data_IF_563802676521
#
_entry.id   IF_563802676521
#
_cell.length_a   1.000
_cell.length_b   1.000
_cell.length_c   1.000
_cell.angle_alpha   90.00
_cell.angle_beta   90.00
_cell.angle_gamma   90.00
#
_symmetry.space_group_name_H-M   'P 1'
#
loop_
_entity.id
_entity.type
_entity.pdbx_description
1 polymer ?
#
# COMPACT_ATOMS: atom_id res chain seq x y z
N UNK A 1 17.89 -32.37 37.50
CA UNK A 1 18.92 -31.70 36.35
C UNK A 1 19.77 -31.37 36.86
N UNK A 2 20.55 -30.75 37.72
CA UNK A 2 22.12 -30.85 37.51
C UNK A 2 23.00 -32.58 37.38
N UNK A 3 22.31 -33.62 37.80
CA UNK A 3 22.67 -35.08 37.98
C UNK A 3 23.16 -35.25 36.33
N UNK A 4 22.24 -35.18 35.25
CA UNK A 4 22.38 -35.76 34.28
C UNK A 4 22.94 -34.43 32.97
N UNK A 5 23.23 -33.29 33.49
CA UNK A 5 24.12 -32.31 32.73
C UNK A 5 25.70 -32.51 33.63
N UNK A 6 26.17 -33.16 34.40
CA UNK A 6 26.98 -32.93 34.76
C UNK A 6 28.00 -34.72 34.09
N UNK A 7 27.10 -35.57 33.41
CA UNK A 7 27.91 -36.27 32.78
C UNK A 7 28.58 -36.57 31.92
N UNK A 8 28.37 -35.13 31.02
CA UNK A 8 28.69 -35.16 29.31
C UNK A 8 29.23 -33.92 29.22
N UNK A 9 30.43 -33.26 29.96
CA UNK A 9 30.66 -31.76 29.49
C UNK A 9 30.95 -31.25 28.56
N UNK A 10 31.42 -32.76 27.13
CA UNK A 10 31.28 -32.17 25.98
C UNK A 10 29.93 -32.01 25.37
N UNK A 11 28.28 -32.70 25.91
CA UNK A 11 27.08 -32.36 25.13
C UNK A 11 26.90 -31.24 25.43
N UNK A 12 27.20 -30.28 26.79
CA UNK A 12 27.01 -29.22 26.78
C UNK A 12 27.40 -27.82 26.32
N UNK A 13 28.62 -28.37 25.93
CA UNK A 13 30.05 -27.25 25.20
C UNK A 13 29.51 -27.87 23.54
N UNK A 14 28.72 -28.75 23.13
CA UNK A 14 28.44 -29.03 22.31
C UNK A 14 27.04 -28.18 21.04
N UNK A 15 25.82 -28.20 22.57
CA UNK A 15 24.83 -27.54 22.31
C UNK A 15 24.92 -25.71 22.12
N UNK A 16 26.02 -25.39 23.22
CA UNK A 16 26.76 -24.35 23.25
C UNK A 16 27.03 -23.80 22.06
N UNK A 17 28.07 -24.07 21.84
CA UNK A 17 28.45 -24.28 21.05
C UNK A 17 27.89 -23.80 19.19
N UNK A 18 26.91 -25.22 18.95
CA UNK A 18 25.75 -25.31 17.56
C UNK A 18 24.69 -24.26 17.50
N UNK A 19 24.43 -23.92 18.91
CA UNK A 19 23.40 -22.97 19.21
C UNK A 19 23.78 -21.41 18.75
N UNK A 20 25.41 -20.96 19.28
CA UNK A 20 25.78 -19.67 19.10
C UNK A 20 26.82 -19.55 17.25
N UNK A 21 26.64 -20.91 16.76
CA UNK A 21 27.01 -20.76 15.87
C UNK A 21 25.61 -20.23 14.82
N UNK A 22 24.98 -21.19 15.24
CA UNK A 22 23.50 -20.73 14.51
C UNK A 22 23.20 -19.42 14.47
N UNK A 23 23.54 -18.97 15.91
CA UNK A 23 22.77 -17.33 15.85
C UNK A 23 23.45 -16.37 14.91
N UNK A 24 25.13 -17.24 14.80
CA UNK A 24 25.82 -16.19 13.84
C UNK A 24 25.26 -16.10 12.56
N UNK A 25 25.16 -17.72 12.37
CA UNK A 25 24.71 -17.30 10.45
C UNK A 25 23.37 -17.15 10.24
N UNK A 26 22.36 -17.33 11.28
CA UNK A 26 21.33 -16.41 11.05
C UNK A 26 21.28 -15.05 11.35
N UNK A 27 22.19 -14.41 12.19
CA UNK A 27 22.39 -12.77 12.61
C UNK A 27 22.68 -12.29 10.85
N UNK A 28 23.87 -13.21 10.48
CA UNK A 28 24.48 -13.40 8.91
C UNK A 28 23.71 -13.28 7.72
N UNK A 29 22.47 -13.78 7.55
CA UNK A 29 21.93 -14.42 7.10
C UNK A 29 20.60 -13.22 6.94
N UNK A 30 20.14 -12.44 7.83
CA UNK A 30 19.45 -11.48 8.13
C UNK A 30 20.02 -10.21 7.23
N UNK A 31 21.29 -9.73 8.15
CA UNK A 31 21.66 -8.98 8.00
C UNK A 31 22.48 -8.53 6.40
N UNK A 32 22.51 -9.74 5.79
CA UNK A 32 23.21 -9.85 3.80
C UNK A 32 21.83 -9.76 3.76
N UNK A 33 20.41 -10.13 3.84
CA UNK A 33 18.90 -9.56 2.99
C UNK A 33 18.98 -8.40 3.31
N UNK A 34 19.01 -7.73 4.63
CA UNK A 34 18.63 -6.56 4.68
C UNK A 34 19.82 -5.73 3.98
N UNK A 35 20.84 -6.00 3.15
CA UNK A 35 21.56 -5.63 2.28
C UNK A 35 21.65 -5.03 1.12
N UNK A 36 21.12 -6.16 0.25
CA UNK A 36 20.59 -6.60 -1.08
C UNK A 36 19.45 -6.92 -0.82
N UNK A 37 18.11 -6.22 -0.78
CA UNK A 37 17.20 -7.00 -0.52
C UNK A 37 16.28 -6.67 -2.56
N UNK A 38 17.84 -6.54 -3.51
CA UNK A 38 16.60 -6.20 -4.60
C UNK A 38 15.15 -4.99 -5.08
N UNK A 39 15.14 -4.24 -4.03
CA UNK A 39 13.87 -3.95 -4.27
C UNK A 39 14.81 -2.08 -3.87
N UNK A 40 13.90 -1.29 -4.90
CA UNK A 40 14.28 -0.10 -4.65
C UNK A 40 12.88 0.60 -4.81
N UNK A 41 12.61 1.50 -4.24
CA UNK A 41 12.02 3.05 -3.80
C UNK A 41 12.64 4.43 -4.65
N UNK A 42 11.40 4.19 -5.75
CA UNK A 42 11.26 5.85 -6.11
C UNK A 42 10.05 6.49 -5.20
N UNK A 43 10.69 7.65 -5.80
CA UNK A 43 10.17 8.72 -5.36
C UNK A 43 9.73 10.02 -6.30
N UNK A 44 8.46 10.32 -6.65
CA UNK A 44 8.24 11.06 -7.63
C UNK A 44 7.46 12.73 -7.24
N UNK A 45 7.58 13.44 -7.81
CA UNK A 45 6.87 14.81 -7.38
C UNK A 45 5.62 14.73 -6.67
N UNK A 46 4.72 14.30 -7.43
CA UNK A 46 3.34 14.05 -6.94
C UNK A 46 2.53 15.17 -7.18
N UNK A 47 2.58 15.39 -7.82
CA UNK A 47 2.40 17.33 -8.14
C UNK A 47 1.20 17.86 -8.83
N UNK A 48 0.04 18.14 -7.77
CA UNK A 48 -1.31 18.55 -8.55
C UNK A 48 -1.37 19.79 -8.72
N UNK A 49 -1.85 20.19 -9.94
CA UNK A 49 -1.79 21.03 -10.98
C UNK A 49 -3.36 21.53 -11.37
N UNK A 50 -3.26 22.88 -11.09
CA UNK A 50 -4.78 23.15 -11.84
C UNK A 50 -4.31 23.66 -13.57
N UNK A 51 -5.51 23.05 -14.16
CA UNK A 51 -5.03 23.31 -15.72
C UNK A 51 -5.67 24.37 -16.32
N UNK A 52 -5.31 25.29 -17.32
CA UNK A 52 -5.91 26.40 -17.56
C UNK A 52 -6.97 25.95 -18.63
N UNK A 53 -8.24 25.95 -18.45
CA UNK A 53 -9.38 25.56 -19.74
C UNK A 53 -9.70 26.62 -20.98
N UNK A 54 -9.97 26.42 -21.81
CA UNK A 54 -10.26 27.36 -22.76
C UNK A 54 -11.69 27.06 -23.08
N UNK A 55 -12.47 28.08 -23.07
CA UNK A 55 -14.11 28.02 -23.38
C UNK A 55 -14.33 28.39 -24.82
N UNK A 56 -15.07 27.83 -26.02
CA UNK A 56 -15.34 27.85 -27.08
C UNK A 56 -16.48 28.87 -27.08
N UNK A 57 -16.58 30.08 -27.40
CA UNK A 57 -17.56 30.61 -27.37
C UNK A 57 -18.98 30.30 -28.18
N UNK A 58 -18.81 29.65 -29.38
CA UNK A 58 -19.86 28.85 -29.93
C UNK A 58 -20.83 27.95 -29.87
N UNK A 59 -20.13 26.94 -28.83
CA UNK A 59 -20.88 25.77 -28.43
C UNK A 59 -20.43 25.70 -27.38
N UNK A 60 -20.14 26.10 -25.87
CA UNK A 60 -19.97 26.25 -24.51
C UNK A 60 -19.27 25.46 -24.50
N UNK A 61 -18.14 24.76 -24.98
CA UNK A 61 -17.61 23.46 -24.94
C UNK A 61 -16.30 23.93 -24.17
N UNK A 62 -15.59 23.07 -23.08
CA UNK A 62 -14.21 23.77 -22.68
C UNK A 62 -13.04 22.33 -23.01
N UNK A 63 -11.84 22.79 -23.44
CA UNK A 63 -10.87 22.25 -24.24
C UNK A 63 -9.69 22.52 -23.74
N UNK A 64 -9.07 22.02 -23.38
CA UNK A 64 -7.59 21.77 -22.94
C UNK A 64 -6.54 20.60 -23.06
N UNK A 65 -4.93 20.82 -23.33
CA UNK A 65 -4.64 19.82 -23.35
C UNK A 65 -3.35 19.11 -22.32
N UNK A 66 -2.79 18.28 -22.06
CA UNK A 66 -2.15 17.26 -21.13
C UNK A 66 -1.00 16.52 -22.11
N UNK A 67 0.14 17.25 -21.73
CA UNK A 67 1.81 16.62 -22.05
C UNK A 67 2.41 15.85 -20.89
N UNK A 68 2.09 15.54 -19.84
CA UNK A 68 2.85 14.59 -19.00
C UNK A 68 2.63 13.57 -18.32
N UNK A 69 3.75 12.76 -18.06
CA UNK A 69 3.29 11.69 -17.01
C UNK A 69 2.10 12.11 -15.97
N UNK A 70 0.79 12.32 -15.75
CA UNK A 70 -0.30 11.87 -15.27
C UNK A 70 -0.93 10.71 -14.54
N UNK A 71 -1.11 10.62 -13.42
CA UNK A 71 -1.33 9.09 -13.16
C UNK A 71 -2.89 9.62 -12.74
N UNK A 72 -3.51 11.19 -12.70
CA UNK A 72 -4.97 11.34 -12.20
C UNK A 72 -5.71 12.81 -12.61
N UNK A 73 -7.07 12.58 -12.49
CA UNK A 73 -7.60 13.92 -13.00
C UNK A 73 -8.97 14.14 -11.93
N UNK A 74 -9.17 15.37 -11.68
CA UNK A 74 -10.05 15.68 -11.36
C UNK A 74 -10.94 16.93 -11.91
N UNK A 75 -12.27 17.09 -12.47
CA UNK A 75 -12.98 17.82 -13.20
C UNK A 75 -13.90 17.99 -12.24
N UNK A 76 -14.14 19.49 -12.17
CA UNK A 76 -14.80 19.94 -11.22
C UNK A 76 -15.97 20.86 -11.89
N UNK A 77 -17.03 21.22 -12.00
CA UNK A 77 -18.23 21.95 -12.29
C UNK A 77 -18.92 22.58 -12.07
N UNK A 78 -19.08 24.27 -11.23
CA UNK A 78 -19.81 24.91 -10.95
C UNK A 78 -20.37 26.16 -11.21
N UNK A 79 -21.92 26.18 -11.01
CA UNK A 79 -23.23 26.95 -11.08
C UNK A 79 -23.05 26.64 -12.80
N UNK A 80 -23.55 25.01 -13.17
CA UNK A 80 -24.09 24.48 -13.94
C UNK A 80 -25.28 24.76 -14.23
N UNK A 81 -26.04 24.90 -15.77
CA UNK A 81 -27.48 24.64 -15.81
C UNK A 81 -28.15 23.24 -14.31
N UNK A 82 -29.11 23.19 -14.04
CA UNK A 82 -29.43 22.18 -13.40
C UNK A 82 -30.39 21.02 -13.65
N UNK A 83 -30.08 20.00 -13.81
CA UNK A 83 -30.77 18.94 -14.72
C UNK A 83 -29.19 18.51 -16.04
N UNK A 84 -28.76 19.32 -16.06
CA UNK A 84 -27.77 18.88 -17.23
C UNK A 84 -27.16 17.81 -16.87
N UNK A 85 -26.10 16.98 -18.19
CA UNK A 85 -25.47 16.10 -17.82
C UNK A 85 -23.73 16.54 -17.93
N UNK A 86 -22.87 16.22 -17.58
CA UNK A 86 -21.54 16.54 -17.96
C UNK A 86 -21.23 15.55 -18.97
N UNK A 87 -20.37 15.89 -19.81
CA UNK A 87 -19.53 14.49 -20.44
C UNK A 87 -18.28 15.17 -20.96
N UNK A 88 -16.88 13.94 -20.88
CA UNK A 88 -15.89 14.23 -20.70
C UNK A 88 -15.28 13.31 -21.96
N UNK A 89 -14.67 13.87 -22.58
CA UNK A 89 -14.28 13.15 -23.63
C UNK A 89 -12.19 13.18 -24.01
N UNK A 90 -12.05 12.40 -24.02
CA UNK A 90 -10.22 12.31 -23.71
C UNK A 90 -9.98 11.91 -25.14
N UNK A 91 -9.01 12.63 -26.14
CA UNK A 91 -8.77 12.07 -27.50
C UNK A 91 -7.09 11.90 -26.96
N UNK A 92 -6.71 10.94 -27.73
CA UNK A 92 -5.28 10.69 -27.35
C UNK A 92 -5.35 9.46 -25.76
N UNK A 93 -6.19 8.73 -25.31
CA UNK A 93 -5.98 7.20 -24.54
C UNK A 93 -7.12 7.13 -24.02
N UNK A 94 -7.80 6.65 -23.65
CA UNK A 94 -8.48 5.77 -22.54
C UNK A 94 -8.47 6.10 -21.40
N UNK A 95 -8.93 6.12 -20.61
CA UNK A 95 -9.27 6.47 -18.44
C UNK A 95 -10.30 6.10 -18.11
N UNK A 96 -9.99 5.63 -16.68
CA UNK A 96 -11.18 4.85 -16.08
C UNK A 96 -11.59 5.78 -15.01
N UNK A 97 -13.17 5.65 -15.15
CA UNK A 97 -13.91 6.82 -14.09
C UNK A 97 -15.13 5.78 -13.50
N UNK A 98 -15.07 6.08 -12.29
CA UNK A 98 -16.61 5.46 -11.78
C UNK A 98 -17.02 6.84 -10.80
N UNK A 99 -18.51 6.82 -10.61
CA UNK A 99 -18.57 7.73 -9.57
C UNK A 99 -18.37 7.70 -8.07
N UNK A 100 -18.02 6.75 -7.73
CA UNK A 100 -17.66 7.05 -6.66
C UNK A 100 -15.73 6.95 -6.01
N UNK A 101 -15.66 7.00 -7.56
CA UNK A 101 -14.17 7.00 -7.76
C UNK A 101 -13.28 7.75 -5.81
N UNK A 102 -12.61 7.70 -5.24
CA UNK A 102 -11.98 8.71 -3.96
C UNK A 102 -13.22 8.87 -3.36
N UNK A 103 -14.67 8.30 -3.37
CA UNK A 103 -15.89 8.96 -2.29
C UNK A 103 -15.30 7.91 -1.22
N UNK A 104 -15.26 8.29 0.06
CA UNK A 104 -15.50 7.42 1.36
C UNK A 104 -16.07 6.05 1.48
N UNK A 105 -15.85 5.26 1.42
CA UNK A 105 -17.06 3.92 1.31
C UNK A 105 -16.57 3.46 3.04
N UNK A 106 -17.55 2.54 3.26
CA UNK A 106 -17.56 2.04 4.64
C UNK A 106 -16.33 1.67 5.21
N UNK A 107 -16.40 1.77 6.36
CA UNK A 107 -15.04 1.59 7.38
C UNK A 107 -14.11 2.82 6.23
N UNK A 108 -14.12 3.87 6.14
CA UNK A 108 -13.08 5.25 6.01
C UNK A 108 -12.27 4.71 4.77
N UNK A 109 -12.53 3.71 3.92
CA UNK A 109 -11.50 3.75 2.61
C UNK A 109 -12.28 4.10 1.69
N UNK A 110 -11.56 4.92 0.93
CA UNK A 110 -12.06 5.60 -0.35
C UNK A 110 -12.35 4.64 -1.23
N UNK A 111 -13.52 4.60 -2.25
CA UNK A 111 -13.31 3.53 -3.06
C UNK A 111 -12.52 3.47 -4.33
N UNK A 112 -11.93 2.88 -5.12
CA UNK A 112 -10.56 2.46 -5.76
C UNK A 112 -10.82 1.91 -7.02
N UNK A 113 -10.86 2.35 -8.23
CA UNK A 113 -10.54 1.47 -9.16
C UNK A 113 -10.39 0.15 -9.48
N UNK A 114 -9.21 -0.15 -9.11
CA UNK A 114 -8.21 -0.97 -8.86
C UNK A 114 -8.14 -2.00 -7.54
N UNK A 115 -8.68 -2.59 -6.57
CA UNK A 115 -8.80 -3.87 -5.96
C UNK A 115 -8.27 -5.05 -6.05
N UNK A 116 -7.03 -5.34 -4.76
CA UNK A 116 -6.50 -6.72 -4.97
C UNK A 116 -8.26 -7.76 -4.95
N UNK A 117 -8.11 -8.92 -5.55
CA UNK A 117 -8.80 -9.65 -5.52
C UNK A 117 -9.17 -11.21 -4.53
N UNK A 118 -9.76 -10.39 -3.37
CA UNK A 118 -10.06 -11.38 -2.55
C UNK A 118 -10.47 -12.74 -1.89
N UNK A 119 -10.76 -13.10 -3.22
CA UNK A 119 -11.46 -14.58 -3.47
C UNK A 119 -10.22 -15.61 -3.94
N UNK A 120 -9.41 -15.25 -4.65
CA UNK A 120 -8.41 -15.88 -5.39
C UNK A 120 -6.87 -15.58 -4.63
N UNK A 121 -6.50 -14.74 -4.08
CA UNK A 121 -5.34 -13.95 -3.70
C UNK A 121 -4.22 -13.42 -4.99
N UNK A 122 -5.04 -14.02 -6.44
CA UNK A 122 -4.43 -13.60 -7.17
C UNK A 122 -5.41 -13.03 -8.03
N UNK A 123 -4.28 -11.66 -8.82
CA UNK A 123 -5.41 -10.68 -9.68
C UNK A 123 -5.50 -9.16 -8.77
N UNK A 124 -6.26 -8.66 -9.97
CA UNK A 124 -6.98 -6.97 -9.35
C UNK A 124 -7.42 -7.32 -10.32
N UNK A 125 -8.85 -6.24 -9.47
CA UNK A 125 -10.36 -6.44 -10.03
C UNK A 125 -10.48 -4.88 -10.00
N UNK A 126 -10.57 -4.74 -11.41
CA UNK A 126 -11.01 -3.39 -12.38
C UNK A 126 -12.62 -2.90 -12.13
N UNK A 127 -13.05 -2.40 -11.12
CA UNK A 127 -14.33 -1.70 -10.82
C UNK A 127 -14.53 -0.89 -11.62
N UNK A 128 -13.67 0.33 -12.03
CA UNK A 128 -14.01 1.43 -12.90
C UNK A 128 -14.22 1.20 -14.85
N UNK A 129 -14.90 1.76 -14.89
CA UNK A 129 -15.21 1.59 -16.44
C UNK A 129 -13.80 2.22 -17.63
N UNK A 130 -13.47 1.69 -18.70
CA UNK A 130 -12.43 2.40 -19.25
C UNK A 130 -13.06 2.67 -20.50
N UNK A 131 -13.18 3.79 -20.97
CA UNK A 131 -13.56 4.97 -21.94
C UNK A 131 -12.80 6.11 -22.06
N UNK A 132 -12.59 6.10 -23.54
CA UNK A 132 -12.69 7.66 -23.95
C UNK A 132 -13.10 8.80 -23.82
N UNK A 133 -14.39 8.50 -23.12
CA UNK A 133 -15.57 8.96 -23.09
C UNK A 133 -16.36 8.48 -22.06
N UNK A 134 -16.97 9.65 -20.77
CA UNK A 134 -17.42 9.47 -19.68
C UNK A 134 -18.69 10.50 -19.74
N UNK A 135 -19.68 10.28 -18.77
CA UNK A 135 -20.30 11.28 -18.62
C UNK A 135 -21.49 11.23 -17.00
N UNK A 136 -22.07 12.46 -16.92
CA UNK A 136 -22.26 12.43 -15.25
C UNK A 136 -23.23 13.68 -15.16
N UNK A 137 -24.60 13.00 -14.39
CA UNK A 137 -25.22 13.79 -13.85
C UNK A 137 -25.01 15.10 -13.35
N UNK A 138 -25.33 16.38 -13.74
CA UNK A 138 -24.89 17.60 -13.00
C UNK A 138 -26.01 17.52 -11.77
N UNK A 139 -26.39 17.32 -10.15
CA UNK A 139 -27.20 17.58 -9.36
C UNK A 139 -26.62 18.82 -8.68
N UNK A 140 -27.97 20.08 -8.48
CA UNK A 140 -27.45 21.10 -7.92
C UNK A 140 -26.76 22.54 -8.49
N UNK A 141 -26.24 22.16 -10.18
CA UNK A 141 -25.50 22.76 -10.47
C UNK A 141 -23.82 22.66 -10.35
N UNK A 142 -23.74 21.52 -9.63
CA UNK A 142 -22.60 20.98 -9.39
C UNK A 142 -22.21 19.64 -9.70
N UNK A 143 -21.42 19.31 -10.11
CA UNK A 143 -20.39 18.02 -9.94
C UNK A 143 -18.94 18.20 -10.45
N UNK A 144 -18.70 16.70 -9.49
CA UNK A 144 -17.11 16.31 -10.04
C UNK A 144 -16.87 15.10 -10.52
N UNK A 145 -16.14 14.70 -11.08
CA UNK A 145 -15.64 13.44 -11.96
C UNK A 145 -14.15 13.18 -11.66
N UNK A 146 -13.63 12.06 -11.12
CA UNK A 146 -12.78 11.76 -11.08
C UNK A 146 -12.28 10.95 -11.85
N UNK A 147 -10.93 10.43 -12.25
CA UNK A 147 -10.22 9.92 -13.28
C UNK A 147 -8.62 9.26 -13.69
N UNK A 148 -8.69 8.05 -13.51
CA UNK A 148 -7.40 7.47 -13.42
C UNK A 148 -6.80 7.62 -15.02
N UNK A 149 -5.46 7.74 -15.06
CA UNK A 149 -5.21 7.78 -16.68
C UNK A 149 -3.80 6.54 -16.70
N UNK A 150 -4.05 6.39 -15.78
CA UNK A 150 -2.48 4.96 -15.85
C UNK A 150 -2.36 4.32 -14.71
N UNK A 151 -2.66 3.48 -14.53
CA UNK A 151 -2.34 1.72 -13.14
C UNK A 151 -0.62 2.16 -13.42
N UNK A 152 0.14 2.66 -13.73
CA UNK A 152 1.79 2.30 -13.84
C UNK A 152 2.10 3.32 -13.01
N UNK A 153 1.63 4.39 -12.72
CA UNK A 153 2.16 5.76 -11.78
C UNK A 153 1.17 5.42 -10.36
N UNK A 154 2.65 5.54 -9.55
CA UNK A 154 2.13 5.66 -8.76
C UNK A 154 1.05 6.74 -7.76
N UNK A 155 -0.17 6.57 -7.29
CA UNK A 155 -1.22 6.90 -6.70
C UNK A 155 -0.64 7.88 -5.36
N UNK A 156 0.22 7.32 -4.79
CA UNK A 156 1.05 7.95 -3.30
C UNK A 156 2.14 9.18 -3.61
N UNK A 157 2.82 8.73 -5.32
CA UNK A 157 4.31 9.21 -5.54
C UNK A 157 5.18 8.38 -5.39
N UNK A 158 4.95 6.97 -4.27
CA UNK A 158 5.77 6.67 -4.08
C UNK A 158 5.66 4.95 -5.16
N UNK A 159 6.71 4.19 -5.44
CA UNK A 159 6.66 2.69 -6.19
C UNK A 159 8.03 2.16 -5.77
N UNK A 160 7.50 1.42 -5.40
CA UNK A 160 8.80 -0.10 -5.19
C UNK A 160 8.87 -0.54 -6.82
N UNK A 161 9.82 -1.43 -6.83
CA UNK A 161 10.73 -2.04 -8.16
C UNK A 161 11.72 -2.91 -7.60
N UNK A 162 11.33 -4.26 -8.15
CA UNK A 162 12.31 -5.14 -7.83
C UNK A 162 13.59 -5.18 -9.38
N UNK A 163 14.78 -5.32 -8.78
CA UNK A 163 15.55 -4.88 -9.80
C UNK A 163 17.42 -5.07 -9.40
N UNK A 164 18.01 -6.36 -9.96
CA UNK A 164 19.28 -6.42 -9.90
C UNK A 164 20.17 -5.17 -9.52
N UNK A 165 20.24 -4.05 -10.07
CA UNK A 165 20.96 -3.06 -9.08
C UNK A 165 20.34 -1.66 -9.46
N UNK A 166 21.01 -0.36 -8.97
CA UNK A 166 20.28 0.68 -9.15
C UNK A 166 20.03 1.61 -10.77
N UNK A 167 21.12 0.74 -11.47
CA UNK A 167 21.29 1.04 -12.65
C UNK A 167 19.97 0.65 -13.28
N UNK A 168 19.33 -0.58 -13.62
CA UNK A 168 18.40 -1.11 -14.12
C UNK A 168 17.35 -0.63 -13.52
N UNK A 169 17.02 -0.49 -12.42
CA UNK A 169 15.73 0.00 -11.47
C UNK A 169 15.47 1.36 -12.05
N UNK A 170 16.92 2.69 -12.59
CA UNK A 170 16.36 3.86 -12.95
C UNK A 170 15.99 3.63 -14.63
N UNK A 171 16.63 2.89 -15.00
CA UNK A 171 16.17 2.92 -16.63
C UNK A 171 15.16 1.99 -16.26
N UNK A 172 14.46 1.06 -16.16
CA UNK A 172 12.86 0.85 -15.69
C UNK A 172 11.85 2.03 -15.67
N UNK A 173 12.08 2.71 -14.37
CA UNK A 173 11.60 3.66 -13.66
C UNK A 173 11.09 4.91 -15.22
N UNK A 174 12.45 5.34 -15.48
CA UNK A 174 12.42 6.33 -16.37
C UNK A 174 11.77 5.81 -17.86
N UNK A 175 12.09 4.32 -18.12
CA UNK A 175 11.07 4.07 -18.99
C UNK A 175 9.66 3.85 -18.80
N UNK A 176 8.81 3.57 -17.58
CA UNK A 176 7.47 4.07 -17.49
C UNK A 176 7.13 5.18 -17.14
N UNK A 177 7.98 6.12 -17.05
CA UNK A 177 7.78 7.57 -16.91
C UNK A 177 7.39 7.79 -18.35
N UNK A 178 8.61 8.29 -19.37
CA UNK A 178 8.88 8.08 -20.74
C UNK A 178 7.30 7.69 -20.96
N UNK A 179 6.69 6.45 -20.95
CA UNK A 179 5.69 5.59 -21.32
C UNK A 179 4.42 6.25 -21.03
N UNK A 180 4.45 6.85 -19.87
CA UNK A 180 3.11 7.60 -19.48
C UNK A 180 2.70 9.04 -19.48
N UNK A 181 4.26 9.45 -20.48
CA UNK A 181 4.00 10.66 -20.89
C UNK A 181 3.32 10.91 -22.38
N UNK A 182 2.26 11.07 -22.03
CA UNK A 182 1.07 10.96 -23.39
C UNK A 182 0.33 11.94 -23.31
N UNK A 183 0.14 13.02 -24.72
CA UNK A 183 -0.36 13.97 -25.30
C UNK A 183 -1.65 13.66 -25.24
N UNK A 184 -2.98 14.32 -24.44
CA UNK A 184 -4.09 14.00 -24.48
C UNK A 184 -4.68 15.30 -24.82
N UNK A 185 -6.06 15.42 -25.50
CA UNK A 185 -6.75 16.47 -25.77
C UNK A 185 -7.78 16.33 -25.08
N UNK A 186 -8.56 17.06 -24.40
CA UNK A 186 -9.54 16.65 -23.76
C UNK A 186 -10.70 17.99 -24.31
N UNK A 187 -11.75 17.69 -24.20
CA UNK A 187 -13.08 17.96 -24.20
C UNK A 187 -14.12 17.97 -23.13
N UNK A 188 -14.70 18.89 -22.36
CA UNK A 188 -16.26 19.10 -21.79
C UNK A 188 -16.75 19.20 -22.29
N UNK A 189 -17.67 19.22 -22.36
CA UNK A 189 -19.17 19.51 -23.03
C UNK A 189 -20.90 19.23 -21.82
N UNK A 190 -21.48 20.41 -21.62
CA UNK A 190 -23.02 20.36 -20.83
C UNK A 190 -23.91 20.44 -21.90
N UNK A 191 -24.85 19.27 -21.62
CA UNK A 191 -25.67 18.67 -22.55
C UNK A 191 -27.11 18.96 -21.64
N UNK A 192 -28.10 19.05 -22.41
CA UNK A 192 -29.74 19.75 -21.80
C UNK A 192 -30.02 18.00 -21.56
N UNK A 193 -31.01 17.99 -21.49
CA UNK A 193 -32.40 16.51 -21.46
C UNK A 193 -32.03 15.95 -22.63
N UNK A 194 -31.86 16.44 -23.43
CA UNK A 194 -32.54 16.08 -24.91
C UNK A 194 -30.87 15.79 -25.72
N UNK A 195 -30.00 15.87 -24.97
CA UNK A 195 -28.81 15.83 -25.53
C UNK A 195 -28.16 17.02 -26.56
N UNK A 196 -28.73 17.84 -26.40
CA UNK A 196 -27.71 18.95 -27.01
C UNK A 196 -27.11 19.77 -26.01
N UNK A 197 -26.04 20.81 -26.73
CA UNK A 197 -24.75 21.43 -26.13
C UNK A 197 -25.65 22.60 -25.65
N UNK A 198 -25.31 23.29 -24.59
CA UNK A 198 -26.56 24.41 -23.72
C UNK A 198 -25.50 25.44 -24.06
N UNK A 199 -25.61 26.79 -23.97
CA UNK A 199 -25.44 27.73 -23.07
C UNK A 199 -24.39 27.87 -21.83
N UNK A 200 -22.95 27.47 -22.10
CA UNK A 200 -22.38 27.43 -20.38
C UNK A 200 -21.82 28.97 -20.02
N UNK A 201 -22.76 29.80 -20.09
CA UNK A 201 -22.06 31.67 -20.13
C UNK A 201 -22.38 31.33 -18.40
N UNK A 202 -21.38 31.84 -17.74
CA UNK A 202 -21.38 31.86 -16.13
C UNK A 202 -21.16 30.52 -15.11
N UNK A 203 -20.91 29.37 -16.15
CA UNK A 203 -20.44 27.68 -15.51
C UNK A 203 -18.93 27.91 -15.04
N UNK A 204 -18.16 27.75 -13.69
CA UNK A 204 -16.72 27.96 -13.74
C UNK A 204 -16.45 26.30 -13.79
N UNK A 205 -15.51 25.83 -14.48
CA UNK A 205 -14.75 24.97 -14.93
C UNK A 205 -13.39 24.82 -14.23
N UNK A 206 -13.16 23.97 -13.49
CA UNK A 206 -12.34 23.19 -13.07
C UNK A 206 -11.24 22.52 -13.19
N UNK A 207 -9.72 22.15 -13.48
CA UNK A 207 -9.46 20.58 -14.30
C UNK A 207 -7.99 20.78 -13.00
N UNK A 208 -8.24 19.56 -12.69
CA UNK A 208 -6.98 19.35 -11.60
C UNK A 208 -6.16 17.90 -11.53
N UNK A 209 -4.85 18.27 -12.20
CA UNK A 209 -4.03 17.13 -12.63
C UNK A 209 -2.77 16.94 -11.68
N UNK A 210 -2.46 15.26 -11.67
CA UNK A 210 -1.19 15.25 -10.99
C UNK A 210 0.12 14.89 -11.85
N UNK A 211 0.89 15.15 -11.26
CA UNK A 211 2.32 15.26 -12.48
C UNK A 211 3.38 14.30 -11.83
N UNK A 212 3.21 13.62 -12.45
CA UNK A 212 5.24 12.55 -11.61
C UNK A 212 6.14 13.22 -12.80
N UNK A 213 7.27 13.80 -11.55
CA UNK A 213 8.45 13.98 -12.39
C UNK A 213 9.50 13.23 -11.14
N UNK A 214 10.41 12.17 -11.52
CA UNK A 214 11.53 11.78 -10.68
C UNK A 214 11.81 12.47 -9.40
N UNK A 215 12.51 12.28 -8.40
CA UNK A 215 12.79 12.89 -7.71
C UNK A 215 14.02 12.30 -6.98
N UNK A 216 13.80 10.74 -6.88
CA UNK A 216 14.74 9.66 -6.02
C UNK A 216 14.49 8.40 -6.38
N UNK A 217 15.75 7.64 -6.25
CA UNK A 217 15.74 6.18 -6.64
C UNK A 217 16.46 5.71 -5.59
N UNK A 218 16.21 4.81 -4.26
CA UNK A 218 16.86 4.70 -3.38
C UNK A 218 16.54 3.43 -2.88
N UNK A 219 17.65 2.28 -2.79
CA UNK A 219 17.78 0.83 -2.24
C UNK A 219 16.35 0.61 -0.92
N UNK A 220 15.98 -0.08 -1.20
CA UNK A 220 15.21 -0.57 -0.03
C UNK A 220 15.50 -0.88 1.07
N UNK A 221 16.03 -0.71 2.14
CA UNK A 221 16.68 -1.03 3.21
C UNK A 221 15.73 -1.12 4.47
N UNK A 222 16.08 -2.49 5.13
CA UNK A 222 15.00 -2.42 6.40
C UNK A 222 16.14 -1.98 7.38
N UNK A 223 15.76 -1.92 8.44
CA UNK A 223 16.68 -1.49 9.78
C UNK A 223 16.32 -2.89 10.31
N UNK A 224 17.66 -3.12 10.39
CA UNK A 224 18.28 -4.75 11.16
C UNK A 224 18.20 -4.42 12.38
N UNK A 225 18.20 -3.92 12.92
CA UNK A 225 17.70 -3.75 15.03
C UNK A 225 16.52 -3.39 14.99
N UNK A 226 15.02 -3.16 14.43
CA UNK A 226 14.10 -2.93 14.80
C UNK A 226 13.56 -4.37 14.27
N UNK A 227 13.95 -5.16 13.04
CA UNK A 227 13.20 -6.26 12.55
C UNK A 227 14.28 -7.54 13.46
N UNK A 228 15.02 -7.46 14.14
CA UNK A 228 15.66 -8.38 15.43
C UNK A 228 14.80 -8.15 16.55
N UNK A 229 14.34 -6.74 16.87
CA UNK A 229 13.64 -7.06 17.81
C UNK A 229 12.44 -7.42 17.88
N UNK A 230 11.48 -7.26 16.62
CA UNK A 230 9.72 -7.95 15.88
C UNK A 230 10.34 -9.56 15.75
N UNK A 231 11.43 -9.99 15.43
CA UNK A 231 11.70 -11.22 15.46
C UNK A 231 12.04 -11.95 16.76
N UNK A 232 12.66 -11.30 17.79
CA UNK A 232 12.86 -12.01 18.90
C UNK A 232 11.88 -11.84 19.64
N UNK A 233 10.63 -10.67 19.77
CA UNK A 233 9.92 -10.73 20.30
C UNK A 233 9.06 -12.11 19.80
N UNK A 234 8.67 -12.15 18.58
CA UNK A 234 8.17 -12.97 17.81
C UNK A 234 9.04 -14.73 18.73
N UNK A 235 9.70 -14.75 18.52
CA UNK A 235 10.32 -16.12 19.28
C UNK A 235 10.10 -16.44 20.13
N UNK A 236 10.64 -15.42 20.93
CA UNK A 236 10.22 -15.27 22.82
C UNK A 236 8.21 -15.70 22.83
N UNK A 237 7.69 -14.94 22.06
CA UNK A 237 6.10 -15.26 22.20
C UNK A 237 6.05 -16.57 22.19
N UNK A 238 6.39 -17.26 20.83
CA UNK A 238 6.38 -18.84 20.74
C UNK A 238 6.91 -19.41 21.75
N UNK A 239 8.02 -19.60 22.29
CA UNK A 239 8.64 -20.46 23.14
C UNK A 239 7.65 -20.11 24.62
N UNK A 240 7.01 -18.91 24.96
CA UNK A 240 6.23 -18.76 25.70
C UNK A 240 4.89 -19.19 25.59
N UNK A 241 4.49 -19.36 25.08
CA UNK A 241 3.38 -20.28 25.06
C UNK A 241 3.97 -22.01 24.43
N UNK A 242 4.72 -22.03 24.07
CA UNK A 242 5.24 -23.51 24.09
C UNK A 242 5.74 -24.09 25.69
N UNK A 243 6.33 -23.24 26.71
CA UNK A 243 6.66 -23.70 27.82
C UNK A 243 6.06 -23.41 28.99
N UNK A 244 4.52 -22.21 28.53
CA UNK A 244 3.93 -22.13 29.99
C UNK A 244 3.49 -23.30 30.47
N UNK A 245 2.67 -23.74 29.28
CA UNK A 245 1.80 -25.08 30.01
C UNK A 245 2.74 -26.72 30.67
N UNK A 246 3.70 -26.76 29.77
CA UNK A 246 4.37 -27.63 30.52
C UNK A 246 5.26 -27.51 31.71
N UNK A 247 5.67 -25.94 32.17
CA UNK A 247 6.49 -25.51 33.14
C UNK A 247 5.65 -25.51 34.18
N UNK A 248 4.13 -25.14 33.87
CA UNK A 248 3.15 -24.61 35.08
C UNK A 248 2.69 -25.75 35.77
N UNK A 249 2.47 -26.95 34.92
CA UNK A 249 2.25 -28.56 35.21
C UNK A 249 3.25 -29.20 35.97
N UNK A 250 4.44 -29.05 35.76
CA UNK A 250 5.46 -29.33 36.23
C UNK A 250 5.84 -28.52 37.83
N UNK A 251 5.54 -27.34 37.79
CA UNK A 251 5.73 -26.91 39.04
C UNK A 251 4.35 -27.02 39.84
N UNK A 252 3.55 -27.09 39.67
CA UNK A 252 2.34 -27.92 40.18
C UNK A 252 2.87 -29.36 40.88
N UNK A 253 3.30 -29.97 40.16
CA UNK A 253 3.75 -31.15 40.54
C UNK A 253 4.84 -31.33 41.52
N UNK A 254 5.47 -30.61 41.21
CA UNK A 254 6.59 -30.64 42.22
C UNK A 254 6.50 -29.53 42.99
N UNK A 255 5.07 -28.58 43.22
CA UNK A 255 4.60 -28.39 44.77
C UNK A 255 3.90 -29.24 45.83
N UNK A 256 3.19 -30.40 45.01
CA UNK A 256 2.73 -31.37 45.47
C UNK A 256 3.55 -32.41 46.28
N UNK A 257 5.04 -32.62 45.55
CA UNK A 257 5.60 -33.42 46.10
C UNK A 257 6.39 -32.76 47.15
N UNK A 258 6.49 -31.66 47.63
CA UNK A 258 7.15 -30.65 48.32
C UNK A 258 6.27 -30.87 49.64
N UNK A 259 4.73 -30.76 49.74
CA UNK A 259 3.94 -30.13 50.68
C UNK A 259 3.69 -32.10 51.42
N UNK A 260 4.01 -32.72 50.49
CA UNK A 260 3.79 -34.42 50.76
C UNK A 260 4.98 -34.93 51.60
N UNK A 261 6.18 -34.38 51.34
CA UNK A 261 7.39 -34.67 52.12
C UNK A 261 7.70 -33.55 53.27
N UNK A 262 6.83 -32.77 53.55
CA UNK A 262 6.74 -31.32 54.48
C UNK A 262 5.61 -32.12 56.00
N UNK A 263 4.67 -32.95 55.32
CA UNK A 263 3.83 -33.43 55.72
C UNK A 263 4.15 -34.94 56.68
N UNK A 264 5.64 -35.60 56.05
CA UNK A 264 6.01 -36.59 57.01
C UNK A 264 6.97 -35.86 57.40
N UNK A 265 7.49 -34.79 57.31
CA UNK A 265 8.87 -34.66 58.76
C UNK A 265 8.55 -34.13 60.65
N UNK A 266 7.72 -34.01 60.54
CA UNK A 266 7.05 -33.99 62.05
C UNK A 266 7.36 -35.07 62.65
N UNK A 267 7.32 -36.13 62.17
CA UNK A 267 7.36 -37.54 63.29
C UNK A 267 8.45 -38.04 63.59
N UNK A 268 9.49 -37.76 63.02
CA UNK A 268 10.87 -37.93 63.73
C UNK A 268 11.87 -37.01 64.43
N UNK A 269 11.03 -36.69 65.54
CA UNK A 269 11.27 -35.75 66.47
C UNK A 269 10.84 -35.99 68.19
N UNK A 270 9.89 -37.38 68.24
CA UNK A 270 9.63 -37.89 69.10
C UNK A 270 9.22 -39.49 69.43
N UNK A 271 10.64 -39.76 69.56
CA UNK A 271 10.77 -40.89 70.14
C UNK A 271 12.08 -40.89 70.92
N UNK A 272 11.72 -40.67 72.21
CA UNK A 272 12.99 -41.05 73.08
C UNK A 272 12.95 -42.48 73.90
#
# INVERSE_FOLDING_TARGET
MRKALSQNPNMLRTIVGLGMTLILILSYAVYSATLDSGYYLATTTNDAREVVVTEDPENGSYTFSTEDAISWINISIDNAPPGSTMEVTAVGGIWWHHPNLGMEMDNNVPFQCFTPNTQDYEGIVENCVSSAQHSKDIEDGVASMKGILTSELPLSGTWAILSDNLTSASNEINRTLEESHLSRTWTIRILDDTGSEMNTTGTGVKVETVHHGLVSIEPFTIDPFTELIWSMTALVGCFGVALILPVTLYLAALARTKKAEAELSPVSESEN
#
